data_IF_353595941611
#
_entry.id   IF_353595941611
#
_cell.length_a   1.000
_cell.length_b   1.000
_cell.length_c   1.000
_cell.angle_alpha   90.00
_cell.angle_beta   90.00
_cell.angle_gamma   90.00
#
_symmetry.space_group_name_H-M   'P 1'
#
loop_
_entity.id
_entity.type
_entity.pdbx_description
1 polymer ?
#
# COMPACT_ATOMS: atom_id res chain seq x y z
N UNK A 1 5.96 4.59 -6.97
CA UNK A 1 6.64 3.61 -6.85
C UNK A 1 7.06 3.22 -5.41
N UNK A 2 6.02 2.61 -4.46
CA UNK A 2 5.77 2.43 -3.43
C UNK A 2 6.99 0.64 -2.86
N UNK A 3 7.47 0.99 -1.72
CA UNK A 3 8.69 -0.01 -1.72
C UNK A 3 7.96 -0.53 -0.04
N UNK A 4 7.15 -1.47 0.16
CA UNK A 4 6.76 -2.12 1.69
C UNK A 4 7.73 -3.13 1.93
N UNK A 5 7.88 -3.12 3.21
CA UNK A 5 8.42 -4.43 4.14
C UNK A 5 7.59 -5.36 5.11
N UNK A 6 7.07 -6.44 4.16
CA UNK A 6 6.38 -6.97 4.72
C UNK A 6 6.65 -8.69 4.80
N UNK A 7 5.55 -9.83 5.06
CA UNK A 7 5.63 -11.15 4.98
C UNK A 7 5.43 -11.42 3.42
N UNK A 8 5.92 -12.31 3.34
CA UNK A 8 5.63 -13.02 2.18
C UNK A 8 4.34 -14.19 1.52
N UNK A 9 4.19 -14.14 2.96
CA UNK A 9 2.90 -15.53 3.11
C UNK A 9 1.55 -14.41 3.18
N UNK A 10 1.82 -13.23 3.75
CA UNK A 10 1.02 -12.06 3.67
C UNK A 10 1.37 -11.25 3.34
N UNK A 11 1.17 -10.77 1.80
CA UNK A 11 1.89 -9.28 0.91
C UNK A 11 1.10 -8.48 1.63
N UNK A 12 2.00 -7.36 1.64
CA UNK A 12 1.39 -6.02 2.14
C UNK A 12 1.06 -4.65 0.48
N UNK A 13 0.01 -5.18 0.02
CA UNK A 13 -0.34 -4.68 -1.26
C UNK A 13 -0.77 -3.61 -0.75
N UNK A 14 -0.16 -2.34 -1.29
CA UNK A 14 -0.74 -0.92 -1.22
C UNK A 14 -1.62 -0.60 -2.81
N UNK A 15 -2.73 0.12 -2.35
CA UNK A 15 -4.00 0.44 -3.32
C UNK A 15 -4.17 1.52 -3.45
N UNK A 16 -4.06 2.42 -4.70
CA UNK A 16 -4.62 4.03 -4.37
C UNK A 16 -6.14 3.85 -4.31
N UNK A 17 -6.68 4.34 -3.14
CA UNK A 17 -8.23 4.67 -3.22
C UNK A 17 -8.50 5.94 -3.04
N UNK A 18 -7.96 7.10 -3.03
CA UNK A 18 -8.36 8.05 -3.69
C UNK A 18 -7.18 9.21 -4.42
N UNK A 19 -7.91 10.00 -5.05
CA UNK A 19 -7.14 11.62 -5.92
C UNK A 19 -7.31 12.66 -5.40
N UNK A 20 -7.04 13.46 -4.82
CA UNK A 20 -8.30 14.47 -4.52
C UNK A 20 -7.49 16.07 -5.37
N UNK A 21 -7.73 16.68 -6.64
CA UNK A 21 -7.24 16.88 -6.99
C UNK A 21 -6.55 18.40 -6.73
N UNK A 22 -7.81 19.20 -6.34
CA UNK A 22 -8.00 20.59 -5.83
C UNK A 22 -7.15 20.48 -5.13
N UNK A 23 -7.02 19.65 -3.88
CA UNK A 23 -6.21 19.98 -2.52
C UNK A 23 -4.69 19.16 -2.82
N UNK A 24 -4.57 18.86 -4.27
CA UNK A 24 -3.41 18.69 -4.41
C UNK A 24 -2.71 16.80 -3.33
N UNK A 25 -3.32 16.34 -3.20
CA UNK A 25 -3.57 15.14 -2.68
C UNK A 25 -3.83 14.10 -2.72
N UNK A 26 -3.35 12.58 -2.55
CA UNK A 26 -3.81 11.08 -2.99
C UNK A 26 -3.70 10.09 -1.83
N UNK A 27 -4.81 9.02 -1.36
CA UNK A 27 -4.83 8.32 -0.45
C UNK A 27 -3.95 6.82 -0.97
N UNK A 28 -3.40 6.71 -0.05
CA UNK A 28 -2.65 4.96 -0.62
C UNK A 28 -3.38 4.09 0.59
N UNK A 29 -3.76 2.77 0.25
CA UNK A 29 -4.10 1.96 1.57
C UNK A 29 -3.10 0.64 1.32
N UNK A 30 -2.52 0.27 2.31
CA UNK A 30 -1.86 -1.03 2.32
C UNK A 30 -2.79 -1.58 3.34
N UNK A 31 -3.38 -2.98 2.75
CA UNK A 31 -4.05 -3.79 3.18
C UNK A 31 -3.47 -5.37 3.84
N UNK A 32 -3.08 -5.63 4.46
CA UNK A 32 -2.12 -6.59 5.23
C UNK A 32 -3.33 -7.98 4.61
N UNK A 33 -3.83 -8.45 3.83
CA UNK A 33 -4.20 -10.30 4.12
C UNK A 33 -3.27 -11.15 4.74
N UNK A 34 -3.82 -11.62 6.01
CA UNK A 34 -3.69 -12.79 6.85
C UNK A 34 -3.92 -13.68 5.82
N UNK A 35 -3.46 -14.35 4.87
CA UNK A 35 -3.32 -15.27 4.80
C UNK A 35 -3.97 -16.75 5.83
N UNK A 36 -4.35 -17.90 5.70
CA UNK A 36 -5.04 -18.58 5.99
C UNK A 36 -4.13 -19.43 6.96
N UNK A 37 -3.35 -18.43 7.36
CA UNK A 37 -1.81 -19.32 8.10
C UNK A 37 -0.57 -18.22 8.93
N UNK A 38 0.08 -18.60 9.68
CA UNK A 38 0.98 -17.84 9.85
C UNK A 38 1.72 -17.03 9.04
N UNK A 39 1.60 -15.67 9.43
CA UNK A 39 2.50 -14.84 8.48
C UNK A 39 4.25 -15.14 8.78
N UNK A 40 4.80 -15.63 7.55
CA UNK A 40 6.45 -16.08 8.20
C UNK A 40 7.04 -14.20 7.46
N UNK A 41 7.23 -13.86 8.59
CA UNK A 41 7.73 -12.40 8.95
C UNK A 41 9.19 -12.44 8.47
N UNK A 42 9.54 -12.85 7.37
CA UNK A 42 10.77 -12.18 6.26
C UNK A 42 10.89 -11.20 5.86
N UNK A 43 9.91 -10.19 6.34
CA UNK A 43 10.61 -8.72 6.32
C UNK A 43 11.03 -8.20 4.76
N UNK A 44 11.09 -9.21 4.19
CA UNK A 44 12.09 -8.55 3.13
C UNK A 44 11.05 -7.73 2.23
N UNK A 45 12.36 -6.26 2.08
CA UNK A 45 11.62 -5.27 0.95
C UNK A 45 10.48 -6.07 -0.38
N UNK A 46 9.61 -5.14 -0.50
CA UNK A 46 8.65 -5.68 -1.62
C UNK A 46 8.32 -4.31 -2.61
N UNK A 47 8.31 -4.33 -3.60
CA UNK A 47 8.12 -3.03 -4.24
C UNK A 47 6.94 -3.00 -5.16
N UNK A 48 6.24 -2.55 -5.70
CA UNK A 48 5.29 -2.13 -5.85
C UNK A 48 4.66 -0.93 -6.88
N UNK A 49 4.09 -1.65 -8.03
CA UNK A 49 4.24 -0.09 -9.05
C UNK A 49 2.73 0.10 -9.19
N UNK A 50 2.05 1.31 -8.58
CA UNK A 50 0.91 1.63 -8.21
C UNK A 50 0.55 3.20 -9.61
N UNK A 51 -0.63 2.27 -10.30
CA UNK A 51 -0.99 2.78 -11.24
C UNK A 51 -1.93 4.42 -11.02
N UNK A 52 -1.64 5.26 -11.09
CA UNK A 52 -2.66 6.37 -10.62
C UNK A 52 -3.09 7.14 -11.92
N UNK A 53 -2.72 6.61 -13.29
CA UNK A 53 -3.40 7.22 -14.09
C UNK A 53 -2.84 8.57 -14.70
N UNK A 54 -2.15 9.51 -13.97
CA UNK A 54 -1.52 10.80 -14.07
C UNK A 54 -0.37 10.83 -12.96
N UNK A 55 0.09 12.09 -13.51
CA UNK A 55 1.81 12.66 -12.70
C UNK A 55 0.80 13.09 -11.75
N UNK A 56 1.39 12.00 -10.10
CA UNK A 56 1.02 12.75 -8.69
C UNK A 56 2.40 13.60 -7.92
N UNK A 57 3.39 13.94 -9.07
CA UNK A 57 4.54 14.45 -8.53
C UNK A 57 4.64 15.81 -7.65
N UNK A 58 3.71 16.55 -7.44
CA UNK A 58 3.20 17.61 -6.95
C UNK A 58 2.47 17.20 -5.91
N UNK A 59 1.77 15.88 -5.73
CA UNK A 59 0.69 15.60 -4.22
C UNK A 59 1.45 15.15 -3.13
N UNK A 60 0.86 15.81 -2.25
CA UNK A 60 0.53 15.31 -0.93
C UNK A 60 0.08 13.46 -1.03
N UNK A 61 1.26 12.94 -0.52
CA UNK A 61 0.81 11.24 -0.45
C UNK A 61 0.38 11.11 1.38
N UNK A 62 -0.91 10.67 1.21
CA UNK A 62 -1.13 9.60 2.93
C UNK A 62 -0.80 8.47 2.39
N UNK A 63 -0.07 8.00 3.32
CA UNK A 63 -0.43 6.03 3.70
C UNK A 63 -0.70 5.91 4.54
N UNK A 64 -2.03 5.20 4.93
CA UNK A 64 -2.57 4.52 5.92
C UNK A 64 -2.32 2.73 5.56
N UNK A 65 -2.06 2.66 6.75
CA UNK A 65 -2.38 1.00 6.39
C UNK A 65 -3.42 0.41 7.53
N UNK A 66 -3.89 -0.89 6.91
CA UNK A 66 -4.88 -1.35 7.65
C UNK A 66 -4.51 -3.18 7.85
N UNK A 67 -4.85 -3.21 8.93
CA UNK A 67 -4.70 -4.97 9.49
C UNK A 67 -5.70 -5.29 9.36
N UNK A 68 -6.42 -6.27 8.31
CA UNK A 68 -7.56 -6.77 8.03
C UNK A 68 -7.62 -7.51 9.29
N UNK A 69 -8.96 -6.65 10.56
CA UNK A 69 -9.16 -7.62 11.73
C UNK A 69 -10.02 -8.82 11.00
N UNK A 70 -9.33 -9.95 11.77
CA UNK A 70 -10.43 -11.10 11.48
C UNK A 70 -11.38 -11.29 12.42
#
# INVERSE_FOLDING_TARGET
MITTHGSGSCPWEPELVEINEEARHAAIEISVSNGDGPCTADMSPRTFEVHAGRDLTSYTLEVTTRMGEN
#
